data_IF_067564116402
#
_entry.id   IF_067564116402
#
_cell.length_a   1.000
_cell.length_b   1.000
_cell.length_c   1.000
_cell.angle_alpha   90.00
_cell.angle_beta   90.00
_cell.angle_gamma   90.00
#
_symmetry.space_group_name_H-M   'P 1'
#
loop_
_entity.id
_entity.type
_entity.pdbx_description
1 polymer ?
#
# COMPACT_ATOMS: atom_id res chain seq x y z
N UNK A 1 24.54 -10.76 -13.45
CA UNK A 1 23.43 -10.79 -12.69
C UNK A 1 22.32 -9.87 -12.96
N UNK A 2 20.77 -10.73 -12.87
CA UNK A 2 19.90 -9.52 -13.45
C UNK A 2 19.19 -8.77 -12.68
N UNK A 3 19.71 -7.50 -12.59
CA UNK A 3 18.79 -6.75 -11.49
C UNK A 3 17.12 -6.98 -11.44
N UNK A 4 16.96 -7.36 -10.30
CA UNK A 4 15.54 -6.79 -10.25
C UNK A 4 14.59 -6.07 -10.10
N UNK A 5 13.92 -5.79 -11.60
CA UNK A 5 13.50 -4.36 -11.46
C UNK A 5 12.70 -4.23 -10.15
N UNK A 6 13.62 -3.22 -9.69
CA UNK A 6 12.72 -2.16 -8.28
C UNK A 6 11.83 -1.28 -9.04
N UNK A 7 10.21 -1.69 -8.73
CA UNK A 7 9.33 -0.69 -8.73
C UNK A 7 8.84 0.22 -7.58
N UNK A 8 9.19 1.51 -7.54
CA UNK A 8 9.00 2.33 -6.64
C UNK A 8 7.57 2.56 -6.74
N UNK A 9 6.71 2.38 -5.70
CA UNK A 9 5.56 2.62 -5.05
C UNK A 9 5.34 3.81 -4.60
N UNK A 10 4.40 4.58 -4.81
CA UNK A 10 3.48 5.91 -4.17
C UNK A 10 2.44 5.56 -3.25
N UNK A 11 2.18 5.44 -2.51
CA UNK A 11 1.36 5.41 -1.36
C UNK A 11 0.82 6.73 -0.93
N UNK A 12 -0.76 6.83 -1.13
CA UNK A 12 -1.14 8.37 -0.71
C UNK A 12 -2.68 8.27 0.31
N UNK A 13 -2.24 8.24 1.42
CA UNK A 13 -3.35 8.47 2.37
C UNK A 13 -4.67 9.20 2.40
N UNK A 14 -5.71 8.95 1.73
CA UNK A 14 -6.66 9.59 1.10
C UNK A 14 -7.70 10.13 2.50
N UNK A 15 -7.79 8.74 2.98
CA UNK A 15 -8.55 9.03 4.15
C UNK A 15 -8.34 8.16 5.53
N UNK A 16 -8.35 8.31 6.68
CA UNK A 16 -8.27 7.87 7.78
C UNK A 16 -9.05 7.59 8.76
N UNK A 17 -10.27 6.86 8.93
CA UNK A 17 -11.44 7.15 10.03
C UNK A 17 -11.11 6.04 10.96
N UNK A 18 -10.74 6.85 12.60
CA UNK A 18 -10.54 6.29 13.43
C UNK A 18 -11.84 5.31 14.39
N UNK A 19 -12.80 6.11 14.05
CA UNK A 19 -13.78 5.56 14.23
C UNK A 19 -14.72 3.99 13.79
N UNK A 20 -14.16 4.08 12.77
CA UNK A 20 -14.00 3.00 11.71
C UNK A 20 -13.38 1.85 11.52
N UNK A 21 -11.82 2.10 12.68
CA UNK A 21 -10.77 1.52 12.30
C UNK A 21 -10.03 1.27 10.80
N UNK A 22 -10.22 2.54 10.15
CA UNK A 22 -10.00 1.79 8.60
C UNK A 22 -9.41 2.98 7.48
N UNK A 23 -8.32 2.69 7.24
CA UNK A 23 -7.60 3.26 6.03
C UNK A 23 -7.47 2.99 4.67
N UNK A 24 -8.27 4.09 4.29
CA UNK A 24 -8.32 4.45 3.16
C UNK A 24 -7.23 5.34 2.29
N UNK A 25 -6.50 4.78 1.11
CA UNK A 25 -5.96 5.22 0.16
C UNK A 25 -5.58 4.87 -1.33
N UNK A 26 -4.51 5.58 -1.85
CA UNK A 26 -4.28 5.30 -3.38
C UNK A 26 -2.82 4.71 -3.49
N UNK A 27 -2.84 3.84 -4.18
CA UNK A 27 -1.03 3.18 -4.19
C UNK A 27 -0.69 2.92 -5.73
N UNK A 28 0.32 3.70 -6.32
CA UNK A 28 0.66 3.44 -7.56
C UNK A 28 2.00 3.00 -7.78
N UNK A 29 2.44 1.97 -8.63
CA UNK A 29 3.59 1.74 -8.80
C UNK A 29 3.94 1.11 -10.21
N UNK A 30 4.86 1.29 -10.85
CA UNK A 30 5.08 1.01 -12.55
C UNK A 30 4.04 1.39 -13.16
N UNK A 31 3.04 2.67 -13.15
CA UNK A 31 2.20 2.94 -14.04
C UNK A 31 1.06 2.47 -13.61
N UNK A 32 0.75 1.94 -13.04
CA UNK A 32 -0.57 1.47 -12.56
C UNK A 32 -1.09 2.26 -11.04
N UNK A 33 -2.28 2.62 -11.04
CA UNK A 33 -3.00 2.65 -9.78
C UNK A 33 -3.81 1.69 -9.39
N UNK A 34 -3.76 1.63 -7.17
CA UNK A 34 -4.67 0.63 -6.99
C UNK A 34 -5.28 1.90 -5.71
N UNK A 35 -6.28 1.93 -5.24
CA UNK A 35 -7.37 1.46 -4.38
C UNK A 35 -7.14 0.78 -2.67
N UNK A 36 -6.54 1.42 -1.79
CA UNK A 36 -6.83 0.17 -0.99
C UNK A 36 -7.25 0.95 0.47
N UNK A 37 -7.88 -0.30 1.01
CA UNK A 37 -8.97 0.07 2.43
C UNK A 37 -7.94 -0.99 3.14
N UNK A 38 -7.45 -0.57 4.41
CA UNK A 38 -6.66 -1.51 5.14
C UNK A 38 -7.72 -1.24 6.54
N UNK A 39 -8.07 -2.25 7.36
CA UNK A 39 -8.25 -2.29 8.66
C UNK A 39 -7.54 -2.12 9.53
N UNK A 40 -6.81 -1.60 10.34
CA UNK A 40 -5.90 -1.81 11.23
C UNK A 40 -6.42 -2.37 12.51
N UNK A 41 -7.63 -2.24 12.97
CA UNK A 41 -8.48 -3.25 14.15
C UNK A 41 -7.92 -4.65 13.70
N UNK A 42 -8.75 -5.06 12.27
CA UNK A 42 -8.18 -6.50 11.64
C UNK A 42 -7.00 -7.07 11.05
N UNK A 43 -6.20 -6.14 10.85
CA UNK A 43 -5.31 -6.25 9.30
C UNK A 43 -5.83 -6.99 8.65
N UNK A 44 -7.13 -6.52 8.19
CA UNK A 44 -7.45 -6.28 6.65
C UNK A 44 -7.11 -5.60 5.69
N UNK A 45 -6.31 -5.97 4.12
CA UNK A 45 -6.64 -5.33 3.82
C UNK A 45 -6.86 -5.51 2.35
N UNK A 46 -7.50 -4.93 1.83
CA UNK A 46 -8.45 -4.32 0.44
C UNK A 46 -7.96 -3.94 -0.52
N UNK A 47 -7.37 -4.46 -1.66
CA UNK A 47 -6.64 -3.83 -2.89
C UNK A 47 -7.75 -4.12 -3.88
N UNK A 48 -7.92 -2.86 -4.94
CA UNK A 48 -8.51 -2.47 -5.94
C UNK A 48 -8.17 -1.82 -6.90
N UNK A 49 -7.60 -2.01 -8.39
CA UNK A 49 -8.44 -3.48 -8.88
C UNK A 49 -7.45 -4.78 -8.64
N UNK A 50 -7.52 -6.03 -8.81
CA UNK A 50 -7.49 -7.17 -8.74
C UNK A 50 -5.80 -7.09 -9.78
N UNK A 51 -5.75 -6.28 -11.15
CA UNK A 51 -4.55 -6.61 -11.71
C UNK A 51 -3.32 -6.20 -11.08
N UNK A 52 -2.25 -7.31 -10.83
CA UNK A 52 -1.11 -7.14 -10.32
C UNK A 52 -1.12 -6.46 -8.85
N UNK A 53 -2.14 -6.68 -7.89
CA UNK A 53 -2.67 -6.84 -7.06
C UNK A 53 -1.21 -7.53 -5.72
N UNK A 54 -0.96 -8.58 -6.16
CA UNK A 54 -0.33 -9.34 -5.49
C UNK A 54 1.26 -8.82 -5.37
N UNK A 55 1.55 -8.22 -6.15
CA UNK A 55 3.33 -7.69 -6.45
C UNK A 55 2.72 -5.76 -5.50
N UNK A 56 1.81 -5.57 -4.93
CA UNK A 56 1.53 -4.41 -4.16
C UNK A 56 1.13 -4.76 -2.88
N UNK A 57 0.56 -5.98 -3.07
CA UNK A 57 -0.62 -6.25 -1.75
C UNK A 57 0.48 -6.75 -0.27
N UNK A 58 1.35 -7.71 -0.67
CA UNK A 58 2.35 -8.23 0.08
C UNK A 58 3.03 -6.91 0.35
N UNK A 59 3.59 -6.14 0.09
CA UNK A 59 4.60 -5.04 0.11
C UNK A 59 3.94 -3.87 0.58
N UNK A 60 2.69 -3.64 0.86
CA UNK A 60 1.92 -2.85 1.23
C UNK A 60 0.98 -3.19 2.44
N UNK A 61 0.73 -4.54 2.92
CA UNK A 61 0.22 -5.05 4.01
C UNK A 61 1.73 -4.79 5.19
N UNK A 62 3.16 -5.45 4.62
CA UNK A 62 4.36 -4.99 5.02
C UNK A 62 4.85 -3.51 5.73
N UNK A 63 4.80 -2.81 5.01
CA UNK A 63 4.70 -1.60 4.97
C UNK A 63 3.71 -0.70 6.00
N UNK A 64 2.41 -1.45 6.11
CA UNK A 64 1.28 -0.60 6.88
C UNK A 64 1.97 -1.06 8.15
N UNK A 65 1.64 -2.55 8.39
CA UNK A 65 2.22 -3.32 9.40
C UNK A 65 3.79 -2.34 10.18
N UNK A 66 4.51 -2.36 9.50
CA UNK A 66 5.51 -1.97 9.85
C UNK A 66 5.46 -0.30 10.22
N UNK A 67 4.73 0.34 9.37
CA UNK A 67 4.17 1.72 9.61
C UNK A 67 3.14 2.37 10.14
N UNK A 68 2.60 1.35 11.43
CA UNK A 68 1.53 1.20 12.30
C UNK A 68 1.01 2.05 13.14
N UNK A 69 2.45 2.60 13.40
CA UNK A 69 2.52 4.15 14.30
C UNK A 69 2.71 5.59 13.89
N UNK A 70 2.97 5.48 12.61
CA UNK A 70 3.82 6.70 11.55
C UNK A 70 3.05 7.26 10.34
N UNK A 71 1.65 6.72 10.04
CA UNK A 71 0.54 6.79 9.01
C UNK A 71 -0.48 7.83 9.92
N UNK A 72 -0.20 9.20 9.06
CA UNK A 72 -0.77 10.51 9.15
C UNK A 72 -2.00 10.59 8.38
N UNK A 73 -3.14 10.86 8.84
CA UNK A 73 -3.96 11.21 7.28
C UNK A 73 -3.78 12.32 6.52
N UNK A 74 -3.30 12.09 4.90
CA UNK A 74 -3.40 13.08 4.18
C UNK A 74 -1.39 12.70 3.97
N UNK A 75 -0.75 12.06 4.63
CA UNK A 75 0.85 11.64 4.44
C UNK A 75 0.82 10.93 2.36
N UNK A 76 1.99 11.41 2.18
CA UNK A 76 2.47 10.72 0.80
C UNK A 76 3.61 9.96 1.36
N UNK A 77 3.39 8.90 1.24
CA UNK A 77 4.78 7.62 1.44
C UNK A 77 4.97 7.38 -0.45
N UNK A 78 6.71 6.97 -0.08
CA UNK A 78 7.16 5.69 -1.08
C UNK A 78 7.81 5.06 -0.69
N UNK A 79 7.95 3.69 -1.24
CA UNK A 79 8.10 2.95 -1.02
C UNK A 79 8.48 1.74 -2.40
N UNK A 80 9.92 1.17 -2.26
CA UNK A 80 10.24 0.17 -2.85
C UNK A 80 10.23 -1.36 -3.13
N UNK A 81 9.34 -1.44 -3.92
CA UNK A 81 8.64 -2.95 -3.91
C UNK A 81 9.73 -3.53 -5.25
N UNK A 82 10.24 -4.80 -4.62
CA UNK A 82 11.17 -5.84 -5.23
C UNK A 82 10.07 -7.17 -5.45
N UNK A 83 9.88 -6.94 -6.51
CA UNK A 83 8.77 -8.09 -7.52
C UNK A 83 9.80 -9.05 -8.18
N UNK A 84 9.85 -10.60 -8.15
CA UNK A 84 10.44 -11.28 -9.15
C UNK A 84 9.15 -11.43 -10.16
N UNK A 85 9.53 -10.95 -11.37
CA UNK A 85 8.44 -11.38 -12.45
C UNK A 85 9.06 -12.27 -12.74
#
# INVERSE_FOLDING_TARGET
MAALPVTTAHLRVQRQSFADQCLEGDVRAGGFNWQFSWFFDRGELSVEPSLGRALIQDALLRFLVKSDYDLEPGGDYTFTVRARF
#
